data_IF_312718553059
#
_entry.id   IF_312718553059
#
_cell.length_a   1.000
_cell.length_b   1.000
_cell.length_c   1.000
_cell.angle_alpha   90.00
_cell.angle_beta   90.00
_cell.angle_gamma   90.00
#
_symmetry.space_group_name_H-M   'P 1'
#
loop_
_entity.id
_entity.type
_entity.pdbx_description
1 polymer ?
#
# COMPACT_ATOMS: atom_id res chain seq x y z
N UNK A 1 8.19 -14.39 -5.11
CA UNK A 1 7.13 -15.71 -5.25
C UNK A 1 6.14 -14.71 -6.09
N UNK A 2 5.32 -15.69 -7.20
CA UNK A 2 3.92 -15.09 -8.15
C UNK A 2 2.82 -16.02 -7.28
N UNK A 3 3.14 -16.76 -5.99
CA UNK A 3 1.61 -16.83 -5.13
C UNK A 3 1.28 -15.92 -5.04
N UNK A 4 -0.45 -16.38 -4.44
CA UNK A 4 -1.15 -15.06 -3.98
C UNK A 4 -0.20 -14.27 -2.50
N UNK A 5 0.66 -14.76 -1.41
CA UNK A 5 1.10 -14.22 -0.63
C UNK A 5 2.01 -13.44 -1.13
N UNK A 6 2.89 -13.78 -2.15
CA UNK A 6 3.64 -12.98 -2.90
C UNK A 6 3.30 -11.82 -3.39
N UNK A 7 2.63 -11.75 -4.06
CA UNK A 7 1.42 -10.31 -4.49
C UNK A 7 0.56 -9.75 -3.48
N UNK A 8 0.52 -10.20 -2.25
CA UNK A 8 -0.51 -8.95 -1.43
C UNK A 8 0.84 -8.45 -0.67
N UNK A 9 2.11 -9.39 -0.10
CA UNK A 9 3.09 -8.53 0.20
C UNK A 9 3.64 -7.31 -0.79
N UNK A 10 3.31 -7.57 -1.70
CA UNK A 10 4.24 -6.57 -2.74
C UNK A 10 2.90 -5.37 -3.09
N UNK A 11 1.58 -5.78 -3.21
CA UNK A 11 0.29 -4.97 -3.11
C UNK A 11 0.50 -4.17 -1.08
N UNK A 12 0.76 -4.67 -0.21
CA UNK A 12 0.83 -3.93 1.05
C UNK A 12 2.19 -2.91 0.82
N UNK A 13 3.11 -3.66 0.49
CA UNK A 13 4.45 -2.30 0.37
C UNK A 13 4.14 -1.18 -0.52
N UNK A 14 3.29 -1.81 -2.25
CA UNK A 14 2.96 -0.26 -2.74
C UNK A 14 1.89 0.44 -2.24
N UNK A 15 0.93 0.34 -1.38
CA UNK A 15 -0.50 0.54 -1.17
C UNK A 15 -0.07 1.48 0.61
N UNK A 16 0.60 1.07 1.20
CA UNK A 16 0.38 0.62 2.71
C UNK A 16 -0.93 0.51 3.13
N UNK A 17 -1.60 -0.34 2.62
CA UNK A 17 -3.13 -0.98 2.95
C UNK A 17 -2.99 -1.51 3.72
N UNK A 18 -3.50 -1.97 5.29
CA UNK A 18 -3.79 -3.09 6.24
C UNK A 18 -4.35 -4.46 5.71
N UNK A 19 -3.73 -5.15 6.25
CA UNK A 19 -3.65 -6.75 6.15
C UNK A 19 -4.90 -7.38 5.37
N UNK A 20 -6.13 -7.26 5.83
CA UNK A 20 -6.96 -7.48 5.15
C UNK A 20 -7.75 -6.72 4.42
N UNK A 21 -7.57 -5.25 4.17
CA UNK A 21 -8.24 -4.64 3.12
C UNK A 21 -7.49 -5.39 1.70
N UNK A 22 -6.26 -5.71 2.00
CA UNK A 22 -5.54 -6.38 0.59
C UNK A 22 -5.75 -7.84 0.23
N UNK A 23 -5.69 -8.47 1.93
CA UNK A 23 -5.85 -10.07 1.70
C UNK A 23 -7.59 -10.30 1.45
N UNK A 24 -8.23 -9.62 1.90
CA UNK A 24 -9.87 -9.37 1.07
C UNK A 24 -10.52 -9.05 -0.17
N UNK A 25 -9.06 -8.22 -0.59
CA UNK A 25 -9.88 -7.20 -2.17
C UNK A 25 -10.73 -8.04 -3.45
N UNK A 26 -11.39 -7.25 -3.66
CA UNK A 26 -12.53 -8.37 -4.49
C UNK A 26 -12.15 -7.39 -5.88
N UNK A 27 -12.88 -8.24 -6.97
CA UNK A 27 -12.09 -7.88 -8.64
C UNK A 27 -13.50 -6.63 -8.49
N UNK A 28 -14.23 -6.76 -8.16
CA UNK A 28 -15.52 -5.67 -8.03
C UNK A 28 -15.32 -4.53 -7.51
N UNK A 29 -13.68 -4.14 -6.48
CA UNK A 29 -13.56 -3.22 -5.79
C UNK A 29 -12.08 -2.66 -6.80
N UNK A 30 -11.84 -2.89 -7.95
CA UNK A 30 -10.79 -2.65 -8.58
C UNK A 30 -11.44 -1.98 -10.08
N UNK A 31 -11.24 -0.91 -10.48
CA UNK A 31 -11.70 0.11 -11.39
C UNK A 31 -10.27 -0.21 -12.26
N UNK A 32 -10.04 -0.70 -12.93
CA UNK A 32 -8.58 -0.62 -13.73
C UNK A 32 -8.98 0.33 -15.35
N UNK A 33 -9.85 1.39 -15.46
CA UNK A 33 -9.48 1.91 -16.37
C UNK A 33 -9.57 3.70 -15.70
N UNK A 34 -9.67 3.44 -14.58
CA UNK A 34 -9.63 4.83 -13.02
C UNK A 34 -8.59 4.65 -12.97
N UNK A 35 -7.91 3.23 -12.55
CA UNK A 35 -6.69 2.64 -12.11
C UNK A 35 -6.51 2.92 -10.60
N UNK A 36 -8.07 2.53 -9.82
CA UNK A 36 -8.26 2.76 -8.22
C UNK A 36 -8.86 1.50 -8.23
N UNK A 37 -8.55 1.50 -6.84
CA UNK A 37 -9.14 0.57 -5.78
C UNK A 37 -10.50 1.19 -4.46
N UNK A 38 -11.23 0.66 -4.67
CA UNK A 38 -12.49 1.33 -3.71
C UNK A 38 -12.96 0.32 -2.40
N UNK A 39 -12.09 0.14 -1.32
CA UNK A 39 -12.25 -0.48 -0.25
C UNK A 39 -13.70 -0.09 0.49
N UNK A 40 -14.81 -0.46 0.40
CA UNK A 40 -15.94 0.08 1.53
C UNK A 40 -15.58 0.50 3.02
N UNK A 41 -16.41 0.92 3.63
CA UNK A 41 -16.73 1.59 5.11
C UNK A 41 -17.00 0.51 5.82
N UNK A 42 -17.41 -0.48 4.90
CA UNK A 42 -17.91 -2.01 6.40
C UNK A 42 -16.50 -2.95 6.28
N UNK A 43 -15.38 -2.66 5.28
CA UNK A 43 -14.42 -3.18 5.52
C UNK A 43 -12.70 -2.67 5.94
N UNK A 44 -13.21 -1.53 6.24
CA UNK A 44 -12.20 -0.81 6.53
C UNK A 44 -12.80 -0.50 8.10
N UNK A 45 -11.01 -0.45 9.23
CA UNK A 45 -11.13 -0.54 10.56
C UNK A 45 -11.87 0.33 11.03
N UNK A 46 -11.87 1.91 10.78
CA UNK A 46 -12.32 3.30 11.20
C UNK A 46 -13.58 3.59 10.29
N UNK A 47 -14.26 2.95 9.60
CA UNK A 47 -15.93 2.83 9.23
C UNK A 47 -15.67 3.90 7.91
N UNK A 48 -14.61 4.01 7.55
CA UNK A 48 -14.54 5.13 6.32
C UNK A 48 -13.97 4.99 5.30
N UNK A 49 -14.89 4.62 4.16
CA UNK A 49 -14.13 4.05 2.77
C UNK A 49 -12.87 4.63 2.41
N UNK A 50 -12.06 3.93 1.85
CA UNK A 50 -10.81 4.03 0.86
C UNK A 50 -10.68 3.99 -0.52
N UNK A 51 -10.40 4.86 -1.13
CA UNK A 51 -10.33 5.12 -2.12
C UNK A 51 -8.80 5.27 -2.51
N UNK A 52 -7.62 4.64 -3.36
CA UNK A 52 -6.73 4.92 -3.72
C UNK A 52 -6.56 4.88 -5.17
N UNK A 53 -6.50 5.84 -5.86
CA UNK A 53 -5.56 5.89 -7.10
C UNK A 53 -4.00 4.92 -7.15
N UNK A 54 -4.08 3.46 -7.77
CA UNK A 54 -3.08 2.93 -8.12
C UNK A 54 -1.67 3.37 -8.38
N UNK A 55 -0.21 3.17 -8.41
CA UNK A 55 0.75 3.17 -9.35
C UNK A 55 0.66 1.97 -10.29
N UNK A 56 0.75 2.47 -11.22
CA UNK A 56 1.03 1.59 -12.47
C UNK A 56 1.77 0.29 -12.15
N UNK A 57 2.69 -0.12 -11.14
CA UNK A 57 3.12 -1.15 -10.99
C UNK A 57 2.20 -2.28 -9.89
N UNK A 58 1.46 -1.52 -9.31
CA UNK A 58 0.28 -2.22 -8.28
C UNK A 58 -0.75 -2.79 -9.41
N UNK A 59 -1.24 -1.42 -10.38
CA UNK A 59 -2.33 -1.83 -11.33
C UNK A 59 -1.91 -3.46 -12.52
N UNK A 60 -0.31 -3.40 -12.37
CA UNK A 60 -0.16 -4.46 -13.62
C UNK A 60 0.09 -6.00 -12.76
N UNK A 61 0.51 -5.47 -11.45
CA UNK A 61 0.37 -6.92 -10.42
C UNK A 61 -0.87 -7.26 -10.15
N UNK A 62 -2.09 -6.37 -10.24
CA UNK A 62 -3.55 -7.23 -10.08
C UNK A 62 -3.63 -7.42 -11.34
N UNK A 63 -3.52 -6.68 -12.77
CA UNK A 63 -3.68 -7.46 -13.96
C UNK A 63 -3.17 -8.45 -14.17
N UNK A 64 -2.17 -9.11 -13.88
CA UNK A 64 -1.28 -10.75 -14.03
C UNK A 64 -1.57 -11.28 -12.63
N UNK A 65 -2.74 -11.16 -11.84
CA UNK A 65 -3.46 -12.04 -10.89
C UNK A 65 -4.08 -12.55 -11.60
N UNK A 66 -4.28 -14.26 -11.69
CA UNK A 66 -5.38 -14.94 -12.22
C UNK A 66 -6.51 -14.63 -11.37
N UNK A 67 -7.75 -14.83 -12.69
CA UNK A 67 -8.81 -14.75 -12.22
C UNK A 67 -9.30 -15.84 -11.68
N UNK A 68 -10.24 -16.06 -10.37
CA UNK A 68 -10.63 -17.75 -10.53
C UNK A 68 -12.46 -17.75 -10.62
N UNK A 69 -12.94 -18.83 -10.99
CA UNK A 69 -14.05 -18.86 -11.50
C UNK A 69 -14.48 -18.76 -10.20
N UNK A 70 -15.96 -18.30 -10.14
CA UNK A 70 -16.99 -18.05 -9.34
C UNK A 70 -16.27 -17.59 -7.94
N UNK A 71 -15.71 -17.07 -7.86
CA UNK A 71 -14.77 -15.89 -6.99
C UNK A 71 -14.67 -14.60 -7.63
N UNK A 72 -15.23 -13.71 -6.84
CA UNK A 72 -15.20 -12.23 -6.68
C UNK A 72 -13.53 -11.69 -5.91
N UNK A 73 -13.05 -12.61 -5.05
CA UNK A 73 -12.05 -12.46 -4.24
C UNK A 73 -10.87 -12.50 -4.95
N UNK A 74 -9.69 -11.27 -5.17
CA UNK A 74 -8.34 -11.32 -5.84
C UNK A 74 -7.25 -12.44 -5.66
N UNK A 75 -7.29 -12.79 -3.99
CA UNK A 75 -6.30 -13.50 -3.27
C UNK A 75 -7.39 -14.90 -2.77
N UNK A 76 -6.88 -15.89 -2.23
CA UNK A 76 -7.71 -17.25 -1.30
C UNK A 76 -7.98 -18.37 -2.71
N UNK A 77 -8.69 -19.27 -1.96
CA UNK A 77 -9.19 -20.10 -2.31
C UNK A 77 -10.77 -20.34 -2.00
N UNK A 78 -11.14 -18.97 -2.10
CA UNK A 78 -12.39 -19.21 -1.30
C UNK A 78 -13.02 -18.70 -0.23
N UNK A 79 -13.97 -18.46 0.48
CA UNK A 79 -14.38 -17.83 1.59
C UNK A 79 -14.28 -16.16 1.43
N UNK A 80 -13.85 -16.15 2.46
CA UNK A 80 -13.25 -14.33 2.60
C UNK A 80 -12.48 -14.02 2.24
N UNK A 81 -11.25 -14.42 1.33
CA UNK A 81 -9.97 -14.06 0.87
C UNK A 81 -9.13 -14.86 1.37
N UNK A 82 -8.14 -14.13 1.89
CA UNK A 82 -6.58 -14.94 1.80
C UNK A 82 -6.72 -15.09 3.21
N UNK A 83 -6.35 -16.28 4.03
CA UNK A 83 -6.75 -16.75 5.19
C UNK A 83 -5.33 -16.94 5.99
N UNK A 84 -4.73 -18.10 5.24
CA UNK A 84 -3.45 -18.99 6.17
C UNK A 84 -2.09 -17.90 5.96
N UNK A 85 -2.35 -16.80 6.99
CA UNK A 85 -1.52 -15.84 7.08
C UNK A 85 -0.12 -15.94 7.88
N UNK A 86 -0.40 -16.77 8.56
CA UNK A 86 0.74 -17.54 9.84
C UNK A 86 1.60 -18.41 8.97
N UNK A 87 0.91 -19.34 8.37
CA UNK A 87 1.82 -20.03 7.44
C UNK A 87 2.84 -19.69 6.47
N UNK A 88 1.94 -18.32 5.61
CA UNK A 88 2.67 -17.96 4.61
C UNK A 88 3.64 -17.29 4.87
N UNK A 89 3.82 -16.32 5.90
CA UNK A 89 4.85 -15.72 6.49
C UNK A 89 5.75 -16.11 7.41
N UNK A 90 5.43 -17.57 7.55
CA UNK A 90 6.70 -18.53 8.01
C UNK A 90 7.65 -18.77 6.88
N UNK A 91 6.89 -19.50 5.80
CA UNK A 91 7.35 -19.46 4.36
C UNK A 91 8.09 -18.66 3.52
N UNK A 92 7.79 -17.13 3.83
CA UNK A 92 8.14 -16.28 3.50
C UNK A 92 10.03 -15.90 4.15
N UNK A 93 9.50 -16.35 5.19
CA UNK A 93 10.87 -15.99 6.28
C UNK A 93 12.05 -16.98 6.10
N UNK A 94 11.64 -17.96 6.11
CA UNK A 94 12.10 -19.62 5.45
C UNK A 94 13.13 -19.13 4.48
N UNK A 95 12.54 -18.63 3.29
CA UNK A 95 13.04 -18.32 1.99
C UNK A 95 13.94 -17.18 2.15
N UNK A 96 14.03 -15.60 3.00
CA UNK A 96 14.79 -14.94 2.88
C UNK A 96 15.70 -15.52 3.38
N UNK A 97 16.00 -16.35 4.70
CA UNK A 97 16.67 -16.64 5.61
C UNK A 97 17.36 -17.62 4.38
N UNK A 98 16.95 -18.81 3.86
CA UNK A 98 17.57 -19.34 2.77
C UNK A 98 18.40 -18.43 1.64
N UNK A 99 17.84 -17.58 1.48
CA UNK A 99 18.58 -16.40 0.57
C UNK A 99 20.18 -15.64 1.60
N UNK A 100 20.27 -16.15 2.60
CA UNK A 100 21.28 -15.16 3.48
C UNK A 100 21.09 -14.01 4.08
N UNK A 101 20.07 -13.68 3.82
CA UNK A 101 19.53 -12.29 4.28
C UNK A 101 17.98 -12.25 5.53
N UNK A 102 18.34 -13.19 6.76
CA UNK A 102 17.16 -13.19 7.77
C UNK A 102 17.25 -11.55 8.29
N UNK A 103 15.61 -11.61 8.51
CA UNK A 103 15.06 -10.29 8.91
C UNK A 103 15.03 -10.89 10.59
N UNK A 104 15.02 -9.58 11.14
CA UNK A 104 14.62 -9.82 12.72
C UNK A 104 13.53 -10.11 12.50
N UNK A 105 12.72 -10.13 14.30
CA UNK A 105 11.35 -10.49 13.93
C UNK A 105 10.20 -8.93 13.65
N UNK A 106 9.45 -9.48 12.17
CA UNK A 106 8.52 -8.04 11.62
C UNK A 106 7.05 -8.85 11.68
N UNK A 107 6.11 -8.17 11.38
CA UNK A 107 4.96 -8.26 11.52
C UNK A 107 4.51 -7.57 9.58
N UNK A 108 3.40 -8.48 8.96
CA UNK A 108 3.03 -7.73 7.86
C UNK A 108 2.48 -6.06 8.05
N UNK A 109 2.35 -5.62 9.44
CA UNK A 109 1.98 -4.29 9.79
C UNK A 109 3.11 -3.39 9.83
N UNK A 110 4.55 -3.95 9.65
CA UNK A 110 5.98 -3.32 9.69
C UNK A 110 5.61 -2.94 7.94
N UNK A 111 5.20 -3.36 7.26
CA UNK A 111 5.57 -2.54 5.75
C UNK A 111 4.37 -1.44 5.57
N UNK A 112 3.68 -1.37 6.41
CA UNK A 112 2.81 -0.06 6.15
C UNK A 112 3.39 0.94 7.34
N UNK A 113 4.34 0.98 8.14
CA UNK A 113 4.83 1.55 9.55
C UNK A 113 6.12 2.20 8.31
N UNK A 114 6.69 1.13 7.45
CA UNK A 114 7.90 1.70 6.64
C UNK A 114 7.49 2.61 5.47
N UNK A 115 6.19 2.07 5.14
CA UNK A 115 5.59 2.95 4.00
C UNK A 115 5.32 4.22 5.07
N UNK A 116 5.00 4.04 5.79
CA UNK A 116 4.82 5.59 6.46
C UNK A 116 6.05 6.45 6.53
N UNK A 117 6.90 5.66 7.34
CA UNK A 117 7.91 6.88 7.43
C UNK A 117 9.02 6.96 6.38
N UNK A 118 8.93 5.87 5.23
CA UNK A 118 9.50 6.44 4.05
C UNK A 118 8.82 7.24 3.01
N UNK A 119 7.61 7.48 3.09
CA UNK A 119 6.77 8.85 2.77
C UNK A 119 7.20 9.58 2.93
N UNK A 120 7.14 10.12 4.49
CA UNK A 120 7.60 11.15 4.71
C UNK A 120 9.43 11.65 4.74
N UNK A 121 10.30 10.89 4.58
CA UNK A 121 11.22 10.74 3.99
C UNK A 121 11.47 11.49 2.49
N UNK A 122 10.81 10.96 1.96
CA UNK A 122 10.82 11.39 0.35
C UNK A 122 9.92 12.51 0.47
N UNK A 123 9.64 13.61 1.73
CA UNK A 123 8.71 14.72 1.30
C UNK A 123 7.12 14.65 1.04
N UNK A 124 6.91 13.45 1.40
CA UNK A 124 5.36 13.27 1.15
C UNK A 124 4.62 14.17 2.47
N UNK A 125 3.76 14.75 2.73
CA UNK A 125 3.51 15.77 3.86
C UNK A 125 2.48 14.76 4.50
N UNK A 126 2.30 15.02 6.09
CA UNK A 126 2.13 14.13 6.45
C UNK A 126 0.41 14.06 6.70
N UNK A 127 -0.26 14.85 6.35
CA UNK A 127 -1.81 14.91 6.16
C UNK A 127 -2.18 14.12 4.96
N UNK A 128 -1.55 13.91 3.51
CA UNK A 128 -1.58 13.23 2.67
C UNK A 128 -0.99 11.76 2.81
N UNK A 129 0.33 11.56 3.88
CA UNK A 129 1.00 10.17 3.99
C UNK A 129 -0.98 9.53 4.92
N UNK A 130 -1.56 10.80 6.09
CA UNK A 130 -2.88 9.99 6.90
C UNK A 130 -4.19 9.91 5.75
N UNK A 131 -3.96 10.73 4.68
CA UNK A 131 -4.97 10.15 3.78
C UNK A 131 -4.79 8.79 3.15
N UNK A 132 -3.23 8.49 2.92
CA UNK A 132 -3.32 7.34 1.90
C UNK A 132 -3.35 6.09 2.91
N UNK A 133 -3.09 6.06 3.99
CA UNK A 133 -3.25 5.01 5.22
C UNK A 133 -4.84 4.78 5.41
N UNK A 134 -5.56 5.77 5.65
CA UNK A 134 -6.82 6.03 5.65
C UNK A 134 -6.86 6.25 7.24
N UNK A 135 -5.84 7.03 8.12
CA UNK A 135 -6.00 7.48 9.52
C UNK A 135 -7.17 8.28 9.80
N UNK A 136 -7.78 7.89 11.04
CA UNK A 136 -8.50 9.23 11.41
C UNK A 136 -7.60 9.84 12.74
N UNK A 137 -6.53 10.75 12.51
CA UNK A 137 -5.75 11.29 13.98
C UNK A 137 -6.72 12.35 14.12
N UNK A 138 -6.45 12.58 15.44
CA UNK A 138 -7.52 14.04 16.15
C UNK A 138 -7.51 15.42 15.52
N UNK A 139 -6.79 15.75 14.12
CA UNK A 139 -7.06 16.66 13.39
C UNK A 139 -8.09 16.59 12.46
N UNK A 140 -8.72 15.48 12.47
CA UNK A 140 -10.14 15.17 11.40
C UNK A 140 -11.41 15.61 12.29
N UNK A 141 -11.14 15.98 13.92
CA UNK A 141 -12.36 16.36 14.28
C UNK A 141 -12.83 17.41 14.09
N UNK A 142 -14.02 17.60 13.43
CA UNK A 142 -14.51 19.18 12.82
C UNK A 142 -15.11 19.53 11.87
N UNK A 143 -15.70 20.19 11.00
CA UNK A 143 -15.82 20.70 9.78
C UNK A 143 -14.96 20.11 8.81
N UNK A 144 -13.55 20.53 8.68
CA UNK A 144 -12.80 20.51 7.77
C UNK A 144 -12.51 18.87 7.51
N UNK A 145 -13.13 17.60 7.87
CA UNK A 145 -12.62 16.43 8.17
C UNK A 145 -13.60 15.96 6.68
N UNK A 146 -14.92 16.50 6.41
CA UNK A 146 -15.66 16.70 5.97
C UNK A 146 -15.90 17.03 4.25
N UNK A 147 -14.79 18.21 4.46
CA UNK A 147 -14.76 19.00 2.88
C UNK A 147 -13.67 18.74 2.07
N UNK A 148 -12.78 18.18 2.42
CA UNK A 148 -11.73 17.61 2.16
C UNK A 148 -10.90 16.03 1.51
N UNK A 149 -12.00 15.28 1.39
CA UNK A 149 -12.06 14.00 0.78
C UNK A 149 -12.05 14.01 -0.90
N UNK A 150 -12.53 15.30 -1.61
CA UNK A 150 -12.18 15.41 -3.03
C UNK A 150 -10.98 16.35 -3.16
N UNK A 151 -10.22 17.08 -2.42
CA UNK A 151 -9.18 17.80 -2.46
C UNK A 151 -7.59 16.34 -2.33
N UNK A 152 -7.54 15.50 -1.73
CA UNK A 152 -6.56 14.87 -1.39
C UNK A 152 -6.48 13.62 -2.82
N UNK A 153 -7.84 12.94 -3.68
CA UNK A 153 -7.47 12.37 -4.51
C UNK A 153 -6.41 12.42 -5.58
N UNK A 154 -6.04 13.52 -5.67
CA UNK A 154 -4.42 13.77 -7.08
C UNK A 154 -3.22 13.29 -6.31
N UNK A 155 -3.47 14.51 -5.16
CA UNK A 155 -2.07 14.68 -3.91
C UNK A 155 -1.85 12.80 -3.39
N UNK A 156 -3.12 12.13 -3.24
CA UNK A 156 -2.88 10.34 -3.09
C UNK A 156 -1.97 9.97 -4.27
N UNK A 157 -2.82 10.43 -5.46
CA UNK A 157 -2.42 9.48 -6.12
C UNK A 157 -0.51 9.99 -7.03
N UNK A 158 -0.28 11.40 -6.33
CA UNK A 158 1.17 11.68 -6.49
C UNK A 158 1.86 11.10 -5.21
N UNK A 159 1.37 10.87 -4.32
CA UNK A 159 2.16 10.15 -3.11
C UNK A 159 2.44 8.88 -3.34
N UNK A 160 1.52 7.99 -3.82
CA UNK A 160 1.44 6.43 -3.98
C UNK A 160 2.65 6.53 -5.13
N UNK A 161 2.72 7.17 -6.23
CA UNK A 161 3.49 7.26 -7.46
C UNK A 161 5.22 7.58 -7.19
N UNK A 162 5.13 8.34 -5.96
CA UNK A 162 6.64 8.72 -5.56
C UNK A 162 7.18 7.81 -4.97
N UNK A 163 6.24 7.40 -3.70
CA UNK A 163 6.32 6.40 -2.94
C UNK A 163 6.86 4.84 -4.22
N UNK A 164 6.07 4.94 -4.81
CA UNK A 164 6.31 3.47 -5.57
C UNK A 164 7.53 3.29 -6.64
N UNK A 165 8.05 4.50 -6.92
CA UNK A 165 9.36 5.02 -7.88
C UNK A 165 10.16 4.40 -6.86
N UNK A 166 10.88 5.42 -5.74
CA UNK A 166 11.17 4.90 -4.18
C UNK A 166 11.31 3.69 -4.38
N UNK A 167 10.49 2.85 -3.86
CA UNK A 167 10.74 1.38 -3.74
C UNK A 167 11.23 0.69 -4.92
N UNK A 168 10.69 1.17 -5.78
CA UNK A 168 11.60 0.43 -7.01
C UNK A 168 12.81 0.38 -7.71
N UNK A 169 13.44 1.70 -6.76
CA UNK A 169 14.88 2.21 -6.63
C UNK A 169 15.36 1.69 -5.33
N UNK A 170 15.02 1.69 -4.43
CA UNK A 170 15.56 0.68 -3.56
C UNK A 170 16.05 -0.85 -3.48
N UNK A 171 14.65 -1.47 -4.40
CA UNK A 171 14.89 -2.79 -4.98
C UNK A 171 15.63 -3.43 -6.38
N UNK A 172 15.73 -1.99 -6.67
CA UNK A 172 16.82 -1.80 -7.74
C UNK A 172 18.32 -2.12 -7.35
N UNK A 173 18.44 -1.41 -5.86
CA UNK A 173 19.93 -0.68 -5.33
C UNK A 173 20.61 0.55 -5.89
N UNK A 174 19.48 1.13 -6.69
CA UNK A 174 19.67 2.81 -6.72
C UNK A 174 19.73 3.57 -5.90
N UNK A 175 20.86 4.10 -5.50
CA UNK A 175 20.84 5.11 -4.89
C UNK A 175 20.26 6.59 -5.44
N UNK A 176 18.92 7.44 -4.59
CA UNK A 176 18.18 8.51 -5.36
C UNK A 176 19.58 9.44 -5.11
N UNK A 177 19.57 9.75 -6.04
CA UNK A 177 20.49 11.43 -6.28
C UNK A 177 19.43 12.62 -4.64
N UNK A 178 19.98 12.43 -3.96
CA UNK A 178 19.31 13.28 -2.97
C UNK A 178 20.28 14.82 -3.37
N UNK A 179 19.33 15.66 -4.23
CA UNK A 179 18.95 17.07 -4.22
C UNK A 179 18.83 17.91 -3.44
N UNK A 180 20.69 18.48 -2.69
CA UNK A 180 20.21 19.23 -1.89
C UNK A 180 19.66 20.26 -1.50
N UNK A 181 18.71 20.98 -1.05
CA UNK A 181 18.06 21.90 -0.59
C UNK A 181 18.80 22.78 -0.99
N UNK A 182 19.01 23.68 -1.99
CA UNK A 182 19.68 25.00 -2.20
C UNK A 182 19.59 26.05 -0.56
N UNK A 183 20.67 26.25 -0.18
CA UNK A 183 21.04 27.10 0.81
C UNK A 183 20.53 28.35 0.69
N UNK A 184 19.41 28.68 1.38
CA UNK A 184 19.35 30.34 0.66
C UNK A 184 20.84 31.24 1.13
N UNK A 185 20.52 31.87 -0.19
CA UNK A 185 21.81 32.99 -0.65
C UNK A 185 22.13 33.93 0.68
N UNK A 186 23.03 33.67 1.52
CA UNK A 186 23.19 34.70 2.52
C UNK A 186 23.12 35.99 2.04
N UNK A 187 22.44 37.29 2.16
CA UNK A 187 22.54 38.28 1.66
C UNK A 187 23.66 39.16 2.78
#
# INVERSE_FOLDING_TARGET
>A
ADDDFGRIVKLLMLTGCRRAEIGELKWSEIDFERGTITIPSTRTKNGNALTLTLPATALDLLRATPRRNNSDNVFGRGGPGFTIWSHAVKGLNARIAAAGKPLPGWTLHDLRRSAATHMAEIGVQPHIIEAVLNHVSGHKSGVAGVYNRAAYTRDIAQALQLWSEHLLAVVAGRKRKVVPLREPARA
#
